data_IF_130379094962
#
_entry.id   IF_130379094962
#
_cell.length_a   1.000
_cell.length_b   1.000
_cell.length_c   1.000
_cell.angle_alpha   90.00
_cell.angle_beta   90.00
_cell.angle_gamma   90.00
#
_symmetry.space_group_name_H-M   'P 1'
#
loop_
_entity.id
_entity.type
_entity.pdbx_description
1 polymer ?
#
# COMPACT_ATOMS: atom_id res chain seq x y z
N UNK A 1 -28.45 -8.06 63.39
CA UNK A 1 -28.06 -6.88 62.33
C UNK A 1 -26.82 -6.18 62.02
N UNK A 2 -26.36 -7.53 60.69
CA UNK A 2 -25.28 -8.04 60.39
C UNK A 2 -24.59 -7.12 59.01
N UNK A 3 -23.96 -5.70 59.77
CA UNK A 3 -23.62 -5.13 58.72
C UNK A 3 -22.46 -5.54 57.68
N UNK A 4 -22.85 -5.57 56.20
CA UNK A 4 -21.50 -5.44 55.16
C UNK A 4 -20.91 -4.95 55.39
N UNK A 5 -19.32 -5.30 54.69
CA UNK A 5 -18.28 -4.53 54.82
C UNK A 5 -18.37 -3.91 53.09
N UNK A 6 -17.76 -2.46 53.36
CA UNK A 6 -18.21 -1.50 52.08
C UNK A 6 -17.24 -2.47 50.85
N UNK A 7 -17.75 -2.54 50.11
CA UNK A 7 -16.97 -2.52 48.87
C UNK A 7 -16.43 -1.63 48.34
N UNK A 8 -15.64 -1.43 48.12
CA UNK A 8 -14.33 -0.03 47.66
C UNK A 8 -13.68 -0.86 46.28
N UNK A 9 -14.34 -0.59 45.31
CA UNK A 9 -13.57 -0.95 44.11
C UNK A 9 -12.62 -1.06 43.76
N UNK A 10 -11.52 -1.98 43.18
CA UNK A 10 -10.24 -1.61 43.19
C UNK A 10 -10.35 -0.72 42.08
N UNK A 11 -9.64 0.91 41.90
CA UNK A 11 -9.08 1.33 41.17
C UNK A 11 -8.59 1.20 40.11
N UNK A 12 -8.96 0.63 38.96
CA UNK A 12 -8.86 1.08 37.41
C UNK A 12 -7.53 1.98 37.04
N UNK A 13 -6.07 1.29 36.93
CA UNK A 13 -4.84 1.82 36.53
C UNK A 13 -5.47 2.30 34.93
N UNK A 14 -5.39 3.54 35.27
CA UNK A 14 -5.26 4.77 34.12
C UNK A 14 -4.06 4.70 33.12
N UNK A 15 -3.53 3.59 33.24
CA UNK A 15 -2.36 3.95 32.37
C UNK A 15 -2.92 4.27 31.04
N UNK A 16 -2.57 5.28 31.06
CA UNK A 16 -2.14 7.01 30.07
C UNK A 16 -1.72 6.47 28.82
N UNK A 17 -0.80 5.19 28.83
CA UNK A 17 0.78 5.80 27.67
C UNK A 17 0.17 4.95 26.61
N UNK A 18 -1.06 4.48 25.52
CA UNK A 18 -1.38 4.32 25.31
C UNK A 18 -1.23 5.51 24.01
N UNK A 19 -0.21 6.16 23.36
CA UNK A 19 -0.32 6.64 22.01
C UNK A 19 -0.91 6.34 21.00
N UNK A 20 -1.96 6.58 20.56
CA UNK A 20 -2.37 6.17 19.19
C UNK A 20 -1.37 6.38 18.31
N UNK A 21 -0.71 5.43 17.32
CA UNK A 21 -0.24 5.19 16.37
C UNK A 21 -0.78 6.62 15.73
N UNK A 22 0.25 7.08 14.97
CA UNK A 22 0.37 8.47 13.87
C UNK A 22 -0.29 7.83 12.84
N UNK A 23 -1.93 8.04 12.07
CA UNK A 23 -1.89 7.75 11.73
C UNK A 23 -1.00 7.99 9.99
N UNK A 24 -0.50 6.73 9.43
CA UNK A 24 0.27 6.77 8.34
C UNK A 24 -0.52 7.34 7.35
N UNK A 25 0.34 8.60 6.83
CA UNK A 25 -0.18 9.27 5.67
C UNK A 25 -0.41 8.63 4.40
N UNK A 26 -1.55 8.27 3.86
CA UNK A 26 -1.43 7.44 3.19
C UNK A 26 -0.75 8.17 2.01
N UNK A 27 0.47 8.24 1.33
CA UNK A 27 0.99 8.30 0.10
C UNK A 27 0.70 8.08 -0.79
N UNK A 28 0.23 8.90 -1.94
CA UNK A 28 -0.06 8.76 -2.84
C UNK A 28 0.59 7.69 -3.64
N UNK A 29 -0.08 6.43 -4.03
CA UNK A 29 0.25 5.33 -4.78
C UNK A 29 1.27 6.38 -6.21
N UNK A 30 3.08 5.27 -6.28
CA UNK A 30 3.78 5.93 -6.96
C UNK A 30 3.32 5.69 -8.30
N UNK A 31 2.41 6.47 -8.73
CA UNK A 31 2.31 6.21 -10.53
C UNK A 31 2.94 7.61 -11.24
N UNK A 32 3.32 7.38 -12.07
CA UNK A 32 3.98 8.49 -13.16
C UNK A 32 3.07 9.44 -13.67
N UNK A 33 1.81 9.40 -13.56
CA UNK A 33 0.24 9.95 -13.91
C UNK A 33 -0.88 9.45 -13.50
N UNK A 34 -1.76 10.59 -13.42
CA UNK A 34 -2.88 9.92 -12.86
C UNK A 34 -3.17 8.33 -13.48
N UNK A 35 -4.12 7.35 -13.04
CA UNK A 35 -4.94 6.57 -13.62
C UNK A 35 -5.83 6.57 -14.75
N UNK A 36 -6.07 6.24 -15.53
CA UNK A 36 -7.34 6.22 -16.53
C UNK A 36 -6.85 7.78 -17.61
N UNK A 37 -5.33 7.95 -17.97
CA UNK A 37 -4.93 8.73 -18.81
C UNK A 37 -4.51 7.96 -19.91
N UNK A 38 -4.34 6.46 -19.86
CA UNK A 38 -4.03 5.98 -20.89
C UNK A 38 -5.05 5.21 -21.76
N UNK A 39 -4.65 4.52 -22.64
CA UNK A 39 -5.60 3.63 -24.00
C UNK A 39 -6.98 3.04 -22.96
N UNK A 40 -7.89 3.53 -23.31
CA UNK A 40 -9.43 2.69 -22.92
C UNK A 40 -9.05 1.43 -23.12
N UNK A 41 -9.96 0.60 -22.16
CA UNK A 41 -9.86 -0.66 -21.39
C UNK A 41 -8.27 -1.42 -20.89
N UNK A 42 -6.72 -0.17 -21.41
CA UNK A 42 -5.97 -1.15 -20.70
C UNK A 42 -5.81 -0.98 -19.51
N UNK A 43 -4.82 -1.57 -18.76
CA UNK A 43 -4.34 -1.65 -17.31
C UNK A 43 -2.74 -1.54 -16.88
N UNK A 44 -2.53 -1.21 -16.01
CA UNK A 44 -0.92 -1.53 -15.31
C UNK A 44 -0.80 -3.13 -15.20
N UNK A 45 -1.68 -3.90 -15.63
CA UNK A 45 -1.33 -5.78 -15.92
C UNK A 45 -0.84 -6.05 -17.22
N UNK A 46 -1.43 -4.88 -18.26
CA UNK A 46 -1.20 -5.11 -19.47
C UNK A 46 0.35 -4.10 -19.85
N UNK A 47 0.83 -3.20 -18.79
CA UNK A 47 2.09 -2.72 -18.91
C UNK A 47 3.63 -3.26 -18.75
N UNK A 48 4.33 -2.68 -20.21
CA UNK A 48 5.34 -3.43 -19.63
C UNK A 48 6.49 -2.69 -18.86
N UNK A 49 6.02 -1.44 -18.02
CA UNK A 49 6.89 -1.03 -16.98
C UNK A 49 6.17 -1.67 -15.60
N UNK A 50 5.04 -2.51 -15.33
CA UNK A 50 5.12 -3.23 -14.52
C UNK A 50 6.02 -4.17 -14.20
N UNK A 51 6.34 -3.60 -12.78
CA UNK A 51 7.29 -4.62 -12.04
C UNK A 51 6.79 -5.11 -11.22
N UNK A 52 7.54 -6.46 -10.60
CA UNK A 52 7.64 -7.27 -9.77
C UNK A 52 8.47 -7.22 -8.72
N UNK A 53 9.00 -6.88 -7.31
CA UNK A 53 9.72 -6.65 -6.45
C UNK A 53 9.56 -7.25 -5.35
N UNK A 54 10.29 -8.14 -5.18
CA UNK A 54 10.52 -9.37 -4.16
C UNK A 54 11.66 -8.03 -2.82
N UNK A 55 11.02 -8.23 -1.71
CA UNK A 55 11.48 -7.98 -0.92
C UNK A 55 10.75 -8.20 0.50
N UNK A 56 11.73 -8.77 1.35
CA UNK A 56 11.57 -10.27 2.11
C UNK A 56 10.47 -11.24 1.66
N UNK A 57 9.77 -11.49 2.42
CA UNK A 57 8.59 -12.39 2.03
C UNK A 57 7.57 -11.82 1.06
N UNK A 58 7.74 -10.88 1.02
CA UNK A 58 6.60 -10.04 0.13
C UNK A 58 7.08 -9.38 -0.82
N UNK A 59 6.20 -9.55 -1.90
CA UNK A 59 6.19 -9.15 -3.14
C UNK A 59 5.28 -8.06 -4.02
N UNK A 60 5.71 -6.94 -4.32
CA UNK A 60 5.14 -5.57 -4.58
C UNK A 60 5.27 -5.23 -5.69
N UNK A 61 4.20 -4.57 -6.21
CA UNK A 61 3.80 -3.98 -7.27
C UNK A 61 4.06 -2.66 -7.65
N UNK A 62 5.19 -2.42 -8.61
CA UNK A 62 5.73 -0.88 -8.37
C UNK A 62 5.65 -0.88 -10.13
N UNK A 63 5.84 1.06 -10.02
CA UNK A 63 6.26 1.18 -11.57
C UNK A 63 6.64 1.57 -11.83
N UNK A 64 7.98 0.79 -13.28
CA UNK A 64 9.49 0.87 -13.25
C UNK A 64 9.74 2.35 -13.67
N UNK A 65 8.93 3.50 -14.45
CA UNK A 65 9.34 4.33 -14.39
C UNK A 65 9.50 5.16 -12.95
N UNK A 66 8.85 5.05 -11.95
CA UNK A 66 8.71 5.76 -10.94
C UNK A 66 9.99 4.63 -9.87
N UNK A 67 10.92 4.28 -10.43
CA UNK A 67 11.98 3.23 -9.81
C UNK A 67 12.98 3.96 -8.40
N UNK A 68 12.78 5.38 -9.01
CA UNK A 68 13.68 6.36 -8.10
C UNK A 68 13.30 7.00 -7.22
N UNK A 69 11.61 6.45 -7.04
CA UNK A 69 10.83 7.02 -5.49
C UNK A 69 10.09 5.51 -4.96
N UNK A 70 10.95 4.42 -5.35
CA UNK A 70 10.73 3.42 -4.42
C UNK A 70 10.87 3.40 -3.45
N UNK A 71 9.93 3.31 -2.04
CA UNK A 71 9.56 3.03 -0.80
C UNK A 71 10.19 1.55 -0.43
N UNK A 72 10.87 0.90 0.41
CA UNK A 72 10.61 0.08 1.18
C UNK A 72 9.93 -0.48 1.76
N UNK A 73 8.43 -0.35 1.38
CA UNK A 73 7.33 -0.58 1.56
C UNK A 73 6.01 -0.72 0.71
N UNK A 74 4.81 -0.90 1.48
CA UNK A 74 3.63 -0.99 0.60
C UNK A 74 3.00 0.64 -0.04
N UNK A 75 3.92 1.72 0.78
CA UNK A 75 3.11 3.38 0.40
C UNK A 75 3.01 3.72 -0.98
N UNK A 76 4.37 3.10 -2.25
CA UNK A 76 4.20 3.39 -3.21
C UNK A 76 4.11 2.16 -4.56
N UNK A 77 3.08 1.31 -3.87
CA UNK A 77 2.69 0.38 -4.70
C UNK A 77 1.62 0.47 -5.84
N UNK A 78 1.21 -0.55 -7.00
CA UNK A 78 0.41 0.63 -8.10
C UNK A 78 -0.44 -1.06 -7.82
N UNK A 79 -1.48 -1.12 -8.72
CA UNK A 79 -2.69 -2.19 -8.70
C UNK A 79 -2.56 -2.53 -9.93
N UNK A 80 -2.14 -3.57 -10.34
CA UNK A 80 -2.33 -4.12 -11.48
C UNK A 80 -3.70 -4.49 -12.60
N UNK A 81 -5.18 -4.02 -11.81
CA UNK A 81 -6.18 -3.57 -12.22
C UNK A 81 -6.33 -2.10 -12.30
N UNK A 82 -5.09 -1.25 -12.15
CA UNK A 82 -5.98 0.01 -12.22
C UNK A 82 -5.64 0.64 -13.62
N UNK A 83 -6.30 1.62 -13.97
CA UNK A 83 -6.50 1.88 -15.33
C UNK A 83 -5.33 2.13 -15.75
N UNK A 84 -4.52 2.38 -17.30
CA UNK A 84 -3.48 2.65 -17.84
C UNK A 84 -2.94 3.71 -17.53
N UNK A 85 -2.22 4.25 -17.42
CA UNK A 85 -1.80 5.74 -17.24
C UNK A 85 -1.25 6.63 -18.75
N UNK A 86 -1.08 7.65 -19.16
CA UNK A 86 -0.79 8.25 -20.07
C UNK A 86 0.98 7.56 -20.68
N UNK A 87 1.95 7.23 -19.54
CA UNK A 87 2.82 6.30 -19.72
C UNK A 87 2.69 4.90 -20.48
N UNK A 88 1.63 4.39 -20.64
CA UNK A 88 1.50 3.07 -20.66
C UNK A 88 2.49 2.44 -21.82
N UNK A 89 2.74 1.32 -21.74
CA UNK A 89 3.20 0.79 -23.20
C UNK A 89 2.99 -0.28 -22.98
N UNK A 90 2.24 -1.36 -24.21
CA UNK A 90 1.99 -2.55 -24.29
C UNK A 90 3.29 -3.27 -23.94
N UNK A 91 3.04 -4.13 -23.26
CA UNK A 91 3.63 -5.19 -22.81
C UNK A 91 3.81 -6.54 -23.99
N UNK A 92 5.11 -6.67 -24.76
CA UNK A 92 5.37 -7.57 -25.57
C UNK A 92 5.17 -8.60 -25.32
N UNK A 93 4.27 -10.20 -25.51
CA UNK A 93 3.93 -11.43 -25.40
C UNK A 93 5.26 -12.23 -25.31
N UNK A 94 6.01 -11.56 -26.27
CA UNK A 94 7.45 -12.54 -26.55
C UNK A 94 8.70 -12.52 -25.51
N UNK A 95 8.32 -11.02 -24.93
CA UNK A 95 9.43 -10.82 -23.80
C UNK A 95 9.12 -11.88 -22.36
N UNK A 96 8.70 -12.89 -22.95
CA UNK A 96 8.30 -14.05 -21.39
C UNK A 96 9.83 -14.74 -21.24
N UNK A 97 10.73 -14.37 -20.99
CA UNK A 97 12.10 -15.69 -20.72
C UNK A 97 12.88 -14.37 -19.97
N UNK A 98 12.61 -14.25 -18.54
CA UNK A 98 13.65 -13.83 -17.47
C UNK A 98 13.24 -14.39 -16.01
#
# INVERSE_FOLDING_TARGET
MKSHPTNEAPQLFEDDTVRPKPASRKLPPCIPSPSGTGPAGETCMSCRHLCRVRHNDYVYLKCGHMKHSWSRGAGTDIRAGWAACRQWEKKDRREVAQ
#
